data_IF_605113444276
#
_entry.id   IF_605113444276
#
_cell.length_a   1.000
_cell.length_b   1.000
_cell.length_c   1.000
_cell.angle_alpha   90.00
_cell.angle_beta   90.00
_cell.angle_gamma   90.00
#
_symmetry.space_group_name_H-M   'P 1'
#
loop_
_entity.id
_entity.type
_entity.pdbx_description
1 polymer ?
#
# COMPACT_ATOMS: atom_id res chain seq x y z
N UNK A 1 -4.62 -8.80 -13.83
CA UNK A 1 -5.11 -10.62 -12.94
C UNK A 1 -4.96 -10.45 -11.81
N UNK A 2 -3.82 -10.35 -10.92
CA UNK A 2 -3.49 -10.31 -9.43
C UNK A 2 -4.83 -9.81 -8.48
N UNK A 3 -5.31 -9.02 -8.65
CA UNK A 3 -6.08 -8.56 -7.95
C UNK A 3 -7.71 -9.49 -7.85
N UNK A 4 -7.91 -10.23 -9.29
CA UNK A 4 -8.50 -11.70 -9.41
C UNK A 4 -8.31 -12.66 -8.65
N UNK A 5 -7.36 -12.90 -9.18
CA UNK A 5 -6.96 -14.33 -8.56
C UNK A 5 -6.40 -14.48 -6.82
N UNK A 6 -5.31 -13.02 -6.93
CA UNK A 6 -4.79 -12.95 -5.42
C UNK A 6 -6.16 -13.95 -4.25
N UNK A 7 -6.82 -13.30 -4.08
CA UNK A 7 -7.62 -13.60 -2.94
C UNK A 7 -8.34 -14.99 -3.28
N UNK A 8 -8.79 -15.36 -4.16
CA UNK A 8 -8.56 -16.98 -4.39
C UNK A 8 -7.42 -17.73 -3.80
N UNK A 9 -6.33 -17.70 -4.70
CA UNK A 9 -5.38 -18.08 -4.40
C UNK A 9 -4.97 -18.17 -2.87
N UNK A 10 -5.09 -17.39 -2.21
CA UNK A 10 -4.42 -16.68 -1.28
C UNK A 10 -5.53 -17.49 0.00
N UNK A 11 -7.19 -17.64 -0.07
CA UNK A 11 -7.95 -18.03 0.39
C UNK A 11 -7.84 -19.62 0.65
N UNK A 12 -7.85 -20.23 -0.92
CA UNK A 12 -7.43 -21.74 -1.09
C UNK A 12 -6.07 -21.97 -0.22
N UNK A 13 -5.18 -21.41 -0.22
CA UNK A 13 -3.84 -21.90 0.59
C UNK A 13 -4.02 -21.49 1.86
N UNK A 14 -4.45 -20.60 2.28
CA UNK A 14 -5.10 -20.49 3.84
C UNK A 14 -5.87 -21.66 4.04
N UNK A 15 -6.69 -21.90 3.24
CA UNK A 15 -7.83 -22.88 3.98
C UNK A 15 -7.28 -24.96 3.79
N UNK A 16 -6.14 -25.08 3.08
CA UNK A 16 -5.55 -26.18 2.80
C UNK A 16 -4.10 -26.61 3.13
N UNK A 17 -3.62 -25.60 3.09
CA UNK A 17 -2.46 -25.45 3.17
C UNK A 17 -1.82 -25.05 5.27
N UNK A 18 -1.46 -23.22 4.90
CA UNK A 18 -1.26 -22.61 5.95
C UNK A 18 -0.91 -21.31 5.64
N UNK A 19 -1.54 -19.99 5.98
CA UNK A 19 -1.48 -18.42 6.13
C UNK A 19 0.32 -18.65 5.57
N UNK A 20 1.31 -19.05 6.10
CA UNK A 20 2.52 -18.74 5.72
C UNK A 20 2.98 -19.34 4.30
N UNK A 21 2.52 -19.83 3.59
CA UNK A 21 2.59 -20.33 2.18
C UNK A 21 2.18 -18.77 1.58
N UNK A 22 1.33 -17.80 1.47
CA UNK A 22 0.71 -16.72 1.15
C UNK A 22 2.21 -15.96 1.17
N UNK A 23 3.41 -16.50 1.71
CA UNK A 23 4.27 -15.59 2.04
C UNK A 23 5.63 -16.07 1.08
N UNK A 24 5.43 -17.48 1.37
CA UNK A 24 6.61 -18.46 0.92
C UNK A 24 6.72 -18.53 -0.48
N UNK A 25 5.59 -18.69 -1.08
CA UNK A 25 5.18 -18.92 -2.81
C UNK A 25 5.48 -17.62 -3.53
N UNK A 26 5.96 -16.35 -3.01
CA UNK A 26 6.36 -14.70 -3.61
C UNK A 26 7.86 -15.00 -3.44
N UNK A 27 8.16 -15.73 -2.57
CA UNK A 27 9.93 -16.17 -2.84
C UNK A 27 10.04 -16.42 -4.06
N UNK A 28 9.98 -17.81 -4.76
CA UNK A 28 9.92 -18.25 -6.33
C UNK A 28 9.69 -16.78 -7.62
N UNK A 29 9.15 -16.34 -7.11
CA UNK A 29 8.19 -15.21 -7.88
C UNK A 29 9.47 -13.96 -7.94
N UNK A 30 9.86 -13.44 -6.81
CA UNK A 30 10.35 -12.49 -6.90
C UNK A 30 12.08 -13.53 -7.02
N UNK A 31 12.65 -14.42 -6.91
CA UNK A 31 13.66 -14.65 -7.82
C UNK A 31 13.67 -14.82 -8.85
N UNK A 32 12.84 -15.45 -9.56
CA UNK A 32 12.56 -15.51 -11.06
C UNK A 32 12.14 -13.99 -11.42
N UNK A 33 11.69 -13.04 -11.17
CA UNK A 33 11.30 -11.63 -11.52
C UNK A 33 12.98 -11.21 -11.30
N UNK A 34 13.47 -10.86 -10.38
CA UNK A 34 14.82 -10.62 -10.13
C UNK A 34 15.96 -10.95 -11.38
N UNK A 35 15.83 -12.24 -11.12
CA UNK A 35 17.00 -12.88 -12.40
C UNK A 35 16.33 -12.32 -13.74
N UNK A 36 15.14 -12.47 -14.33
CA UNK A 36 14.29 -11.95 -15.63
C UNK A 36 14.51 -10.23 -15.75
N UNK A 37 14.53 -9.76 -14.70
CA UNK A 37 14.38 -8.12 -14.51
C UNK A 37 16.61 -7.96 -14.72
N UNK A 38 16.95 -8.25 -14.43
CA UNK A 38 18.70 -8.55 -14.63
C UNK A 38 18.68 -8.68 -15.94
N UNK A 39 18.31 -9.76 -16.56
CA UNK A 39 18.67 -10.36 -17.59
C UNK A 39 18.31 -8.78 -18.93
N UNK A 40 16.94 -9.26 -18.85
CA UNK A 40 16.27 -8.03 -19.83
C UNK A 40 16.43 -6.68 -19.73
N UNK A 41 16.44 -5.86 -18.43
CA UNK A 41 16.60 -4.41 -18.75
C UNK A 41 18.10 -3.99 -18.73
N UNK A 42 19.09 -4.90 -18.39
CA UNK A 42 20.63 -4.61 -18.97
C UNK A 42 20.77 -3.76 -20.02
N UNK A 43 20.63 -4.35 -21.26
CA UNK A 43 20.56 -3.64 -22.47
C UNK A 43 19.61 -2.62 -22.50
N UNK A 44 18.76 -1.96 -21.55
CA UNK A 44 18.05 -0.47 -21.30
C UNK A 44 18.72 0.11 -20.35
N UNK A 45 19.76 -0.41 -19.62
CA UNK A 45 20.70 0.46 -18.84
C UNK A 45 21.05 2.07 -19.10
N UNK A 46 19.79 3.19 -18.21
CA UNK A 46 20.29 4.73 -18.50
C UNK A 46 21.44 4.85 -17.98
N UNK A 47 22.20 6.02 -17.86
CA UNK A 47 23.76 6.65 -17.62
C UNK A 47 23.05 6.55 -15.99
N UNK A 48 24.11 6.16 -15.38
CA UNK A 48 23.55 5.67 -13.69
C UNK A 48 24.31 6.91 -13.45
N UNK A 49 22.96 8.24 -12.88
CA UNK A 49 23.39 9.47 -12.00
C UNK A 49 23.74 8.86 -10.73
N UNK A 50 24.47 9.08 -10.18
CA UNK A 50 24.75 9.17 -8.47
C UNK A 50 24.12 10.35 -7.90
N UNK A 51 22.97 9.87 -7.57
CA UNK A 51 22.55 11.36 -6.85
C UNK A 51 22.61 10.76 -4.98
N UNK A 52 23.10 11.83 -4.13
CA UNK A 52 23.30 11.36 -2.59
C UNK A 52 21.92 11.23 -2.37
N UNK A 53 21.63 10.08 -1.49
CA UNK A 53 20.30 9.47 -1.06
C UNK A 53 20.32 10.90 0.38
N UNK A 54 19.21 11.17 0.35
CA UNK A 54 18.71 11.84 1.48
C UNK A 54 18.22 10.53 3.03
N UNK A 55 19.49 10.75 3.41
CA UNK A 55 19.16 9.87 5.18
C UNK A 55 18.21 10.08 6.02
N UNK A 56 18.29 11.24 6.03
CA UNK A 56 17.85 12.05 7.25
C UNK A 56 15.67 11.85 6.81
N UNK A 57 15.78 12.79 5.64
CA UNK A 57 14.43 12.80 5.09
C UNK A 57 13.88 11.15 5.61
N UNK A 58 14.66 10.09 4.67
CA UNK A 58 14.46 8.66 4.55
C UNK A 58 13.99 8.08 6.39
N UNK A 59 15.04 8.41 7.10
CA UNK A 59 14.91 8.11 8.72
C UNK A 59 13.40 8.85 9.29
N UNK A 60 13.67 10.09 9.08
CA UNK A 60 12.01 10.58 9.36
C UNK A 60 10.86 9.94 8.82
N UNK A 61 10.55 9.72 7.42
CA UNK A 61 10.14 8.89 7.09
C UNK A 61 9.39 8.02 7.67
N UNK A 62 10.34 6.63 7.81
CA UNK A 62 10.43 5.63 8.52
C UNK A 62 9.82 5.45 10.10
N UNK A 63 9.96 6.67 10.93
CA UNK A 63 9.86 6.75 12.12
C UNK A 63 8.37 7.13 12.07
N UNK A 64 7.76 8.61 11.21
CA UNK A 64 6.59 9.24 11.25
C UNK A 64 5.54 7.88 11.35
N UNK A 65 5.91 7.19 10.04
CA UNK A 65 4.95 6.24 9.17
C UNK A 65 4.59 5.06 9.61
N UNK A 66 6.13 3.87 10.67
CA UNK A 66 5.99 3.12 11.52
C UNK A 66 5.37 3.33 12.55
N UNK A 67 5.88 4.85 13.04
CA UNK A 67 4.78 5.03 14.97
C UNK A 67 3.57 5.02 14.51
N UNK A 68 3.12 5.94 13.08
CA UNK A 68 1.39 5.85 13.17
C UNK A 68 0.73 4.50 12.66
N UNK A 69 1.65 3.32 11.97
CA UNK A 69 1.07 2.35 11.96
C UNK A 69 0.93 1.20 12.79
N UNK A 70 2.44 1.01 13.67
CA UNK A 70 2.01 0.50 14.71
C UNK A 70 0.50 0.99 15.75
N UNK A 71 0.60 2.59 15.75
CA UNK A 71 -0.73 3.15 16.88
C UNK A 71 -2.01 2.02 15.86
N UNK A 72 -2.00 2.34 14.62
CA UNK A 72 -3.52 2.06 13.49
C UNK A 72 -3.56 0.62 14.12
N UNK A 73 -2.62 0.13 13.93
CA UNK A 73 -2.36 -1.54 13.94
C UNK A 73 -2.86 -1.94 15.82
N UNK A 74 -2.64 -2.12 16.54
CA UNK A 74 -2.47 -2.61 17.84
C UNK A 74 -3.31 -1.58 18.97
N UNK A 75 -3.78 -0.13 18.58
CA UNK A 75 -4.09 0.83 19.34
C UNK A 75 -5.67 0.32 20.06
N UNK A 76 -6.66 -0.41 18.87
CA UNK A 76 -7.83 -1.19 19.46
C UNK A 76 -7.61 -2.03 20.90
N UNK A 77 -6.52 -2.77 20.59
CA UNK A 77 -5.70 -3.53 22.14
C UNK A 77 -5.08 -3.29 23.30
N UNK A 78 -5.23 -1.44 23.03
CA UNK A 78 -4.51 -0.90 23.78
C UNK A 78 -5.49 0.15 24.47
N UNK A 79 -6.55 0.14 24.00
CA UNK A 79 -7.14 1.41 24.83
C UNK A 79 -7.11 2.80 24.04
N UNK A 80 -6.31 2.81 22.84
CA UNK A 80 -6.09 3.89 22.09
C UNK A 80 -5.76 4.85 23.27
N UNK A 81 -5.41 6.25 23.62
CA UNK A 81 -4.98 7.10 23.92
C UNK A 81 -4.96 6.83 25.78
N UNK A 82 -5.36 5.91 26.21
CA UNK A 82 -5.15 5.54 27.18
C UNK A 82 -3.87 4.51 27.75
N UNK A 83 -3.46 4.13 26.92
CA UNK A 83 -2.40 3.56 26.93
C UNK A 83 -0.71 4.57 27.01
N UNK A 84 -0.18 4.65 27.61
CA UNK A 84 1.31 5.51 27.80
C UNK A 84 1.87 4.62 26.13
N UNK A 85 1.81 3.62 26.11
CA UNK A 85 2.64 3.07 24.73
C UNK A 85 1.81 4.04 23.64
N UNK A 86 1.03 3.69 23.56
CA UNK A 86 0.36 4.61 22.00
C UNK A 86 0.88 6.15 22.05
N UNK A 87 0.48 6.60 23.59
CA UNK A 87 0.66 8.26 23.25
C UNK A 87 1.99 9.13 23.09
N UNK A 88 2.83 7.85 23.82
CA UNK A 88 4.42 7.97 23.59
C UNK A 88 4.68 7.60 21.44
N UNK A 89 4.15 6.78 21.28
CA UNK A 89 4.01 6.59 19.22
C UNK A 89 3.61 7.31 18.79
N UNK A 90 2.32 8.24 19.49
CA UNK A 90 1.85 9.12 18.64
C UNK A 90 2.00 10.83 18.71
N UNK A 91 2.99 11.18 19.79
CA UNK A 91 4.21 12.13 19.65
C UNK A 91 5.00 11.91 19.43
N UNK A 92 5.46 10.49 19.17
CA UNK A 92 7.16 10.44 18.04
C UNK A 92 6.51 11.08 16.88
N UNK A 93 5.23 10.04 16.66
CA UNK A 93 5.12 10.13 15.35
C UNK A 93 5.11 11.51 14.69
N UNK A 94 4.15 12.59 15.67
CA UNK A 94 3.49 13.51 15.16
C UNK A 94 5.08 14.67 15.08
N UNK A 95 5.77 14.61 15.95
CA UNK A 95 7.13 15.36 15.86
C UNK A 95 7.89 15.15 14.60
N UNK A 96 8.21 13.88 14.60
CA UNK A 96 8.71 13.41 13.35
C UNK A 96 8.37 13.87 11.79
N UNK A 97 7.33 14.01 11.66
CA UNK A 97 6.29 14.04 10.72
C UNK A 97 6.04 15.84 10.75
N UNK A 98 6.28 16.53 11.37
CA UNK A 98 6.62 17.59 11.60
C UNK A 98 7.99 18.21 10.83
N UNK A 99 8.78 17.38 11.38
CA UNK A 99 10.24 17.47 10.93
C UNK A 99 10.48 17.31 10.07
N UNK A 100 10.04 16.30 9.54
CA UNK A 100 9.97 15.61 8.26
C UNK A 100 9.29 16.66 7.09
N UNK A 101 8.51 17.26 7.01
CA UNK A 101 7.74 18.36 6.87
C UNK A 101 8.67 19.74 6.22
N UNK A 102 9.03 19.84 7.71
CA UNK A 102 10.04 21.06 7.46
C UNK A 102 11.57 20.53 5.95
N UNK A 103 11.92 19.77 7.02
CA UNK A 103 13.26 18.94 6.06
C UNK A 103 13.09 18.64 4.96
N UNK A 104 11.98 17.96 4.15
CA UNK A 104 11.53 17.95 2.85
C UNK A 104 11.32 19.10 2.04
N UNK A 105 10.96 20.51 2.78
CA UNK A 105 10.72 21.58 2.22
C UNK A 105 12.10 22.24 2.36
N UNK A 106 12.85 22.03 2.41
CA UNK A 106 13.92 23.08 2.98
C UNK A 106 15.38 22.16 2.62
N UNK A 107 15.60 21.11 2.10
CA UNK A 107 16.44 20.21 1.55
C UNK A 107 16.32 20.12 0.17
N UNK A 108 17.75 20.50 -0.74
CA UNK A 108 18.39 20.80 -1.82
C UNK A 108 17.41 19.40 -2.63
N UNK A 109 17.65 18.28 -2.86
CA UNK A 109 17.44 16.98 -3.21
C UNK A 109 16.47 16.18 -2.15
N UNK A 110 15.49 16.48 -1.69
CA UNK A 110 14.77 15.56 -0.40
C UNK A 110 14.09 14.33 -1.40
N UNK A 111 13.70 13.24 -0.31
CA UNK A 111 13.55 12.07 -0.79
C UNK A 111 12.21 12.15 -1.20
N UNK A 112 11.20 13.05 -0.43
CA UNK A 112 9.70 13.61 -1.44
C UNK A 112 9.44 14.71 -1.49
N UNK A 113 9.75 15.39 -2.79
CA UNK A 113 9.49 16.73 -3.35
C UNK A 113 7.90 17.01 -3.04
N UNK A 114 7.72 17.95 -1.60
CA UNK A 114 6.36 18.63 -1.30
C UNK A 114 5.89 19.80 -1.94
N UNK A 115 7.37 20.18 -2.72
CA UNK A 115 7.19 21.48 -3.36
C UNK A 115 5.95 20.86 -4.74
N UNK A 116 5.95 19.97 -5.01
CA UNK A 116 5.13 19.28 -6.17
C UNK A 116 3.31 19.62 -5.92
N UNK A 117 3.38 19.56 -4.46
CA UNK A 117 1.64 19.96 -3.96
C UNK A 117 1.33 21.10 -4.10
N UNK A 118 2.23 22.12 -3.94
CA UNK A 118 2.40 23.36 -4.85
C UNK A 118 1.06 23.55 -5.88
N UNK A 119 1.30 22.92 -7.13
CA UNK A 119 0.55 22.50 -8.04
C UNK A 119 -0.96 22.30 -7.83
N UNK A 120 -2.13 22.90 -7.29
CA UNK A 120 -3.47 23.05 -7.51
C UNK A 120 -4.41 21.52 -7.85
N UNK A 121 -4.18 21.64 -8.89
CA UNK A 121 -4.33 20.18 -10.09
C UNK A 121 -3.76 18.63 -9.28
N UNK A 122 -2.70 18.88 -8.96
CA UNK A 122 -1.64 17.64 -8.41
C UNK A 122 -2.41 17.24 -7.36
N UNK A 123 -2.63 18.17 -6.41
CA UNK A 123 -3.04 18.03 -5.09
C UNK A 123 -4.39 18.16 -4.84
N UNK A 124 -5.01 18.29 -5.68
CA UNK A 124 -6.76 17.87 -5.28
C UNK A 124 -6.81 16.46 -5.81
N UNK A 125 -6.09 15.91 -7.51
CA UNK A 125 -6.25 14.71 -8.08
C UNK A 125 -5.51 13.89 -6.92
N UNK A 126 -4.21 14.37 -6.03
CA UNK A 126 -3.99 13.53 -5.00
C UNK A 126 -4.71 13.26 -3.71
N UNK A 127 -5.34 14.26 -3.78
CA UNK A 127 -6.55 14.08 -2.23
C UNK A 127 -7.62 13.17 -2.99
N UNK A 128 -8.05 13.20 -3.89
CA UNK A 128 -9.00 12.55 -4.26
C UNK A 128 -9.00 10.84 -4.58
N UNK A 129 -7.44 10.65 -4.91
CA UNK A 129 -6.74 9.78 -5.58
C UNK A 129 -6.80 8.67 -4.13
N UNK A 130 -6.16 9.42 -2.99
CA UNK A 130 -5.86 8.84 -1.84
C UNK A 130 -7.88 8.71 -1.12
N UNK A 131 -8.57 9.71 -0.93
CA UNK A 131 -9.85 9.00 -0.79
C UNK A 131 -10.65 7.59 -1.13
N UNK A 132 -10.68 7.71 -2.84
CA UNK A 132 -11.14 7.18 -3.37
C UNK A 132 -10.44 5.56 -3.38
N UNK A 133 -9.10 5.54 -3.09
CA UNK A 133 -8.30 4.42 -3.04
C UNK A 133 -8.33 3.76 -1.91
N UNK A 134 -8.41 4.57 -0.56
CA UNK A 134 -8.44 4.15 0.66
C UNK A 134 -9.99 3.63 1.08
N UNK A 135 -11.18 4.32 0.45
CA UNK A 135 -12.02 3.66 0.62
C UNK A 135 -12.32 2.50 -0.36
N UNK A 136 -11.97 2.14 -0.87
CA UNK A 136 -11.57 1.11 -1.74
C UNK A 136 -11.27 -0.24 -1.24
N UNK A 137 -9.57 0.30 -0.61
CA UNK A 137 -8.72 -0.54 -0.10
C UNK A 137 -9.52 -1.28 1.71
N UNK A 138 -10.51 0.00 2.22
CA UNK A 138 -10.91 -0.71 3.12
C UNK A 138 -12.00 -1.63 3.46
N UNK A 139 -12.85 -1.62 2.32
CA UNK A 139 -13.93 -2.09 1.83
C UNK A 139 -12.91 -3.94 1.23
N UNK A 140 -12.07 -3.56 0.62
CA UNK A 140 -11.15 -4.77 0.07
C UNK A 140 -11.25 -5.96 1.14
N UNK A 141 -10.59 -4.91 2.14
CA UNK A 141 -10.15 -5.57 3.70
C UNK A 141 -11.10 -6.01 4.43
N UNK A 142 -12.19 -5.30 5.11
CA UNK A 142 -13.18 -5.40 5.79
C UNK A 142 -14.07 -6.33 5.32
N UNK A 143 -14.87 -6.21 4.30
CA UNK A 143 -15.73 -6.81 3.92
C UNK A 143 -15.38 -8.74 4.14
N UNK A 144 -14.04 -9.59 3.33
CA UNK A 144 -13.49 -10.69 3.66
C UNK A 144 -13.46 -11.05 5.00
N UNK A 145 -12.60 -10.22 6.18
CA UNK A 145 -12.90 -10.04 7.52
C UNK A 145 -14.10 -10.32 8.03
N UNK A 146 -15.10 -9.73 7.71
CA UNK A 146 -17.02 -9.71 8.40
C UNK A 146 -17.33 -10.76 7.66
N UNK A 147 -17.16 -11.55 6.42
CA UNK A 147 -17.52 -12.58 5.73
C UNK A 147 -17.56 -13.75 6.77
N UNK A 148 -15.86 -13.94 6.99
CA UNK A 148 -15.31 -14.51 7.85
C UNK A 148 -15.72 -14.85 9.43
N UNK A 149 -15.70 -13.18 10.21
CA UNK A 149 -16.07 -13.36 11.71
C UNK A 149 -17.41 -13.90 11.96
N UNK A 150 -18.52 -13.13 10.62
CA UNK A 150 -19.95 -12.91 11.40
C UNK A 150 -21.00 -14.17 10.50
N UNK A 151 -20.38 -14.46 9.30
CA UNK A 151 -20.97 -14.93 8.49
C UNK A 151 -20.68 -16.69 7.73
N UNK A 152 -19.23 -16.83 8.84
CA UNK A 152 -18.89 -17.90 8.98
C UNK A 152 -18.03 -18.50 7.68
N UNK A 153 -17.59 -17.78 6.62
CA UNK A 153 -17.21 -18.54 5.30
C UNK A 153 -15.91 -18.89 5.58
N UNK A 154 -15.12 -19.50 4.84
CA UNK A 154 -14.05 -19.83 4.67
C UNK A 154 -13.23 -19.00 3.97
N UNK A 155 -12.00 -19.00 4.24
CA UNK A 155 -11.05 -17.80 3.65
C UNK A 155 -10.97 -17.99 2.27
N UNK A 156 -11.01 -19.23 1.41
CA UNK A 156 -11.70 -19.73 -0.08
C UNK A 156 -13.02 -19.11 -0.30
N UNK A 157 -13.86 -19.26 0.40
CA UNK A 157 -15.22 -18.44 -0.05
C UNK A 157 -14.72 -16.71 -0.10
N UNK A 158 -14.77 -16.27 0.86
CA UNK A 158 -14.24 -14.48 1.23
C UNK A 158 -13.67 -14.61 -0.04
N UNK A 159 -12.41 -15.48 -0.62
CA UNK A 159 -11.69 -15.01 -1.49
C UNK A 159 -12.74 -14.47 -2.68
N UNK A 160 -13.48 -15.78 -3.10
CA UNK A 160 -14.31 -16.00 -4.62
C UNK A 160 -15.22 -14.89 -4.36
N UNK A 161 -15.45 -13.92 -3.38
CA UNK A 161 -16.82 -13.18 -2.98
C UNK A 161 -15.95 -11.83 -3.64
N UNK A 162 -14.47 -11.54 -2.81
CA UNK A 162 -13.40 -10.09 -3.31
C UNK A 162 -13.62 -10.51 -4.92
N UNK A 163 -13.15 -11.48 -5.41
CA UNK A 163 -12.72 -11.64 -6.79
C UNK A 163 -13.89 -10.80 -7.57
N UNK A 164 -15.08 -11.45 -7.63
CA UNK A 164 -16.27 -10.51 -8.20
C UNK A 164 -15.87 -9.10 -8.83
N UNK A 165 -15.65 -8.49 -7.69
CA UNK A 165 -15.32 -7.20 -7.44
C UNK A 165 -13.88 -6.77 -8.14
N UNK A 166 -12.71 -7.03 -8.69
CA UNK A 166 -11.76 -7.48 -9.12
C UNK A 166 -11.94 -7.73 -10.93
N UNK A 167 -13.27 -8.59 -11.25
CA UNK A 167 -13.71 -9.03 -12.38
C UNK A 167 -14.21 -7.82 -12.72
N UNK A 168 -15.05 -7.83 -12.50
CA UNK A 168 -15.65 -6.12 -12.61
C UNK A 168 -14.95 -5.04 -12.86
N UNK A 169 -13.87 -4.43 -12.45
CA UNK A 169 -12.97 -3.50 -12.11
C UNK A 169 -12.33 -4.09 -13.89
N UNK A 170 -11.87 -5.32 -14.13
CA UNK A 170 -10.97 -5.68 -15.29
C UNK A 170 -11.90 -5.46 -16.63
N UNK A 171 -13.36 -5.52 -16.09
CA UNK A 171 -13.83 -5.79 -17.67
C UNK A 171 -14.39 -4.09 -17.96
N UNK A 172 -14.25 -3.20 -16.52
CA UNK A 172 -14.98 -1.59 -16.68
C UNK A 172 -13.68 -1.43 -17.06
N UNK A 173 -12.61 -1.48 -17.18
CA UNK A 173 -11.01 -0.74 -17.66
C UNK A 173 -11.33 -0.41 -18.87
N UNK A 174 -11.23 -1.49 -19.93
CA UNK A 174 -11.09 -1.12 -21.41
C UNK A 174 -12.59 -0.05 -21.89
N UNK A 175 -13.49 -0.36 -21.16
CA UNK A 175 -14.73 0.70 -21.36
C UNK A 175 -14.20 2.13 -21.35
N UNK A 176 -13.34 2.44 -19.94
CA UNK A 176 -13.19 3.58 -19.50
C UNK A 176 -12.09 4.11 -20.85
N UNK A 177 -11.15 3.22 -20.94
CA UNK A 177 -10.11 3.56 -22.01
C UNK A 177 -10.93 3.60 -23.42
N UNK A 178 -11.76 3.56 -23.64
CA UNK A 178 -12.82 4.23 -24.61
C UNK A 178 -13.73 4.89 -25.01
N UNK A 179 -14.18 5.29 -23.99
CA UNK A 179 -14.53 6.44 -23.86
C UNK A 179 -13.84 7.59 -23.37
N UNK A 180 -12.95 7.40 -22.96
CA UNK A 180 -12.23 8.77 -22.19
C UNK A 180 -11.70 9.91 -23.34
N UNK A 181 -11.84 9.32 -24.77
CA UNK A 181 -11.13 10.34 -25.94
C UNK A 181 -11.96 11.11 -26.59
N UNK A 182 -13.50 10.75 -25.49
CA UNK A 182 -14.92 11.62 -26.47
C UNK A 182 -15.39 12.58 -25.11
N UNK A 183 -14.75 12.74 -23.99
CA UNK A 183 -14.35 14.15 -23.18
C UNK A 183 -13.49 14.42 -22.66
#
# INVERSE_FOLDING_TARGET
LGPALGPIFGGWLTDNWSWHWIFLINVPIVVLAMFGGAILLRPIETDRRIIPIDYVGLILLVIWVGCLQIILDIGRNHDWFGDPLIVALAVTSAIAFLIFVIWELTEDNPMVDLRVLRNRGLSVSLVVLAISFGGYFAGFVIVPQWQQAWLGFTATQAGYSSSFSAIAALLTAPLVVLLMPRF
#
